data_IF_477856838181
#
_entry.id   IF_477856838181
#
_cell.length_a   1.000
_cell.length_b   1.000
_cell.length_c   1.000
_cell.angle_alpha   90.00
_cell.angle_beta   90.00
_cell.angle_gamma   90.00
#
_symmetry.space_group_name_H-M   'P 1'
#
loop_
_entity.id
_entity.type
_entity.pdbx_description
1 polymer ?
#
# COMPACT_ATOMS: atom_id res chain seq x y z
N UNK A 1 11.35 -36.02 -7.42
CA UNK A 1 10.89 -35.33 -5.73
C UNK A 1 9.00 -35.49 -5.16
N UNK A 2 8.79 -36.19 -4.88
CA UNK A 2 7.23 -35.43 -4.44
C UNK A 2 7.16 -34.63 -3.47
N UNK A 3 6.00 -33.68 -3.71
CA UNK A 3 5.60 -32.09 -2.87
C UNK A 3 5.04 -32.51 -1.71
N UNK A 4 6.05 -32.72 -1.04
CA UNK A 4 5.41 -32.65 0.44
C UNK A 4 4.93 -31.28 0.69
N UNK A 5 3.41 -31.31 1.04
CA UNK A 5 3.29 -29.77 1.72
C UNK A 5 3.86 -29.88 3.19
N UNK A 6 4.24 -28.21 3.64
CA UNK A 6 4.80 -27.89 4.77
C UNK A 6 3.88 -27.41 5.66
N UNK A 7 2.90 -27.85 5.81
CA UNK A 7 1.73 -27.52 6.36
C UNK A 7 0.92 -29.08 6.82
N UNK A 8 0.46 -29.39 7.83
CA UNK A 8 -0.60 -30.69 8.54
C UNK A 8 -1.57 -30.03 7.73
N UNK A 9 -2.81 -30.91 7.24
CA UNK A 9 -3.81 -30.99 6.59
C UNK A 9 -5.01 -30.20 7.65
N UNK A 10 -5.06 -30.41 8.64
CA UNK A 10 -5.81 -29.61 9.79
C UNK A 10 -5.52 -28.28 9.95
N UNK A 11 -4.27 -27.54 9.56
CA UNK A 11 -3.48 -26.67 9.47
C UNK A 11 -3.89 -25.46 8.08
N UNK A 12 -4.33 -26.36 7.41
CA UNK A 12 -4.78 -25.75 5.95
C UNK A 12 -6.10 -25.53 6.29
N UNK A 13 -6.95 -26.71 6.56
CA UNK A 13 -8.63 -26.73 6.90
C UNK A 13 -8.79 -25.16 8.11
N UNK A 14 -7.63 -25.59 8.98
CA UNK A 14 -8.17 -24.17 10.39
C UNK A 14 -7.56 -22.88 9.70
N UNK A 15 -6.81 -22.83 8.13
CA UNK A 15 -6.60 -21.45 7.42
C UNK A 15 -7.64 -21.40 6.91
N UNK A 16 -8.14 -22.34 6.30
CA UNK A 16 -10.00 -22.08 5.37
C UNK A 16 -10.48 -21.63 5.85
N UNK A 17 -10.91 -21.59 7.17
CA UNK A 17 -11.98 -21.72 7.99
C UNK A 17 -11.69 -19.99 8.38
N UNK A 18 -10.55 -19.96 9.00
CA UNK A 18 -10.43 -18.33 9.46
C UNK A 18 -10.58 -17.35 8.29
N UNK A 19 -9.87 -17.85 7.13
CA UNK A 19 -9.97 -16.95 6.11
C UNK A 19 -11.73 -16.62 5.46
N UNK A 20 -12.53 -17.52 5.96
CA UNK A 20 -14.17 -17.22 5.98
C UNK A 20 -14.97 -16.75 7.04
N UNK A 21 -14.01 -16.15 7.83
CA UNK A 21 -14.64 -15.07 9.02
C UNK A 21 -14.63 -13.62 8.74
N UNK A 22 -15.58 -13.20 8.91
CA UNK A 22 -15.78 -11.77 8.74
C UNK A 22 -16.10 -10.87 9.79
N UNK A 23 -16.14 -12.09 10.95
CA UNK A 23 -16.20 -10.90 12.47
C UNK A 23 -14.91 -10.41 12.66
N UNK A 24 -13.84 -11.45 11.94
CA UNK A 24 -12.44 -10.36 12.66
C UNK A 24 -11.79 -9.97 11.59
N UNK A 25 -10.76 -8.88 11.34
CA UNK A 25 -9.56 -8.38 10.67
C UNK A 25 -8.41 -9.06 11.11
N UNK A 26 -7.59 -9.71 10.56
CA UNK A 26 -6.15 -9.84 10.33
C UNK A 26 -5.39 -8.84 10.07
N UNK A 27 -4.53 -8.53 11.07
CA UNK A 27 -3.56 -7.59 10.00
C UNK A 27 -1.95 -7.44 10.78
N UNK A 28 -0.40 -7.02 10.23
CA UNK A 28 0.66 -7.23 11.09
C UNK A 28 0.30 -6.17 12.22
N UNK A 29 0.97 -6.35 13.63
CA UNK A 29 1.10 -5.61 14.55
C UNK A 29 2.16 -4.32 14.17
N UNK A 30 2.07 -2.82 14.86
CA UNK A 30 3.02 -2.16 14.38
C UNK A 30 3.97 -2.47 14.88
N UNK A 31 5.52 -1.90 14.44
CA UNK A 31 6.94 -2.20 14.78
C UNK A 31 7.33 -4.31 14.86
N UNK A 32 6.38 -4.86 13.70
CA UNK A 32 6.91 -6.40 13.69
C UNK A 32 6.82 -7.11 14.87
N UNK A 33 6.26 -6.74 15.83
CA UNK A 33 5.81 -7.74 17.11
C UNK A 33 4.78 -8.43 17.02
N UNK A 34 4.45 -9.08 15.65
CA UNK A 34 3.30 -10.35 15.54
C UNK A 34 2.02 -10.03 14.31
N UNK A 35 1.30 -10.81 14.48
CA UNK A 35 -0.23 -10.93 14.47
C UNK A 35 -1.46 -10.40 15.19
N UNK A 36 -1.87 -9.59 14.61
CA UNK A 36 -3.67 -9.39 15.92
C UNK A 36 -4.37 -9.77 14.87
N UNK A 37 -5.46 -10.49 15.39
CA UNK A 37 -7.02 -10.24 15.28
C UNK A 37 -7.34 -9.67 16.08
N UNK A 38 -8.28 -8.93 15.73
CA UNK A 38 -9.25 -8.13 16.16
C UNK A 38 -10.85 -7.89 15.78
N UNK A 39 -11.65 -7.90 16.44
CA UNK A 39 -13.09 -7.63 16.06
C UNK A 39 -13.40 -6.32 14.75
N UNK A 40 -14.02 -7.14 14.00
CA UNK A 40 -14.52 -6.09 12.78
C UNK A 40 -15.21 -4.71 12.95
N UNK A 41 -16.00 -4.85 14.67
CA UNK A 41 -16.43 -3.70 14.41
C UNK A 41 -15.26 -2.65 15.32
N UNK A 42 -14.39 -3.11 16.50
CA UNK A 42 -13.74 -2.39 17.07
C UNK A 42 -12.52 -1.51 15.96
N UNK A 43 -12.25 -2.50 14.95
CA UNK A 43 -11.47 -2.42 13.89
C UNK A 43 -12.12 -1.09 12.87
N UNK A 44 -13.38 -1.20 12.56
CA UNK A 44 -14.21 -0.07 11.94
C UNK A 44 -14.15 1.25 12.70
N UNK A 45 -14.41 1.14 13.90
CA UNK A 45 -14.63 2.29 14.86
C UNK A 45 -13.72 2.87 14.88
N UNK A 46 -12.46 2.25 15.24
CA UNK A 46 -10.78 2.84 15.66
C UNK A 46 -10.20 3.61 13.95
N UNK A 47 -10.62 2.84 12.94
CA UNK A 47 -10.56 3.25 11.82
C UNK A 47 -11.51 4.90 11.57
N UNK A 48 -12.78 4.85 11.92
CA UNK A 48 -13.56 5.57 11.99
C UNK A 48 -12.93 7.04 12.08
N UNK A 49 -12.90 6.88 13.83
CA UNK A 49 -12.19 7.82 14.97
C UNK A 49 -11.16 8.42 13.91
N UNK A 50 -10.29 7.96 13.55
CA UNK A 50 -8.63 8.60 12.71
C UNK A 50 -9.42 9.52 11.47
N UNK A 51 -10.58 9.01 10.69
CA UNK A 51 -10.82 9.45 9.52
C UNK A 51 -11.71 10.74 9.27
N UNK A 52 -12.38 10.57 10.52
CA UNK A 52 -13.34 11.76 11.22
C UNK A 52 -12.59 12.98 11.86
N UNK A 53 -11.48 12.67 12.16
CA UNK A 53 -10.85 13.81 12.57
C UNK A 53 -10.40 15.02 11.79
N UNK A 54 -11.26 16.10 12.24
CA UNK A 54 -11.44 17.35 11.43
C UNK A 54 -9.94 18.02 11.10
N UNK A 55 -9.48 17.82 12.06
CA UNK A 55 -7.93 18.76 12.82
C UNK A 55 -6.62 18.22 11.93
N UNK A 56 -7.15 17.08 11.34
CA UNK A 56 -6.05 16.03 10.62
C UNK A 56 -6.39 16.28 9.07
N UNK A 57 -7.68 15.98 8.82
CA UNK A 57 -8.66 15.37 7.67
C UNK A 57 -9.72 16.27 7.22
N UNK A 58 -9.77 16.31 6.11
CA UNK A 58 -10.84 17.09 5.45
C UNK A 58 -11.62 15.94 4.45
N UNK A 59 -13.00 16.23 4.57
CA UNK A 59 -14.04 15.13 3.67
C UNK A 59 -13.73 15.69 2.07
N UNK A 60 -13.18 15.01 1.48
CA UNK A 60 -14.10 15.41 -0.33
C UNK A 60 -15.15 14.67 -0.97
N UNK A 61 -15.64 15.28 -1.51
CA UNK A 61 -16.94 14.83 -1.95
C UNK A 61 -16.94 14.44 -3.43
N UNK A 62 -15.32 14.77 -4.06
CA UNK A 62 -15.08 14.29 -5.52
C UNK A 62 -13.87 13.59 -5.14
N UNK A 63 -13.54 12.67 -6.53
CA UNK A 63 -12.05 11.99 -6.56
C UNK A 63 -11.19 12.69 -6.91
N UNK A 64 -10.14 13.21 -6.44
CA UNK A 64 -9.14 14.19 -6.26
C UNK A 64 -8.27 13.28 -7.63
N UNK A 65 -7.88 12.00 -7.16
CA UNK A 65 -6.86 10.93 -8.12
C UNK A 65 -7.41 11.69 -9.94
N UNK A 66 -8.42 11.83 -10.14
CA UNK A 66 -8.98 12.07 -11.79
C UNK A 66 -8.05 13.54 -11.97
N UNK A 67 -7.90 14.30 -11.52
CA UNK A 67 -7.32 15.66 -12.04
C UNK A 67 -5.80 15.24 -12.18
N UNK A 68 -5.28 14.56 -11.26
CA UNK A 68 -3.69 14.30 -11.66
C UNK A 68 -3.90 13.20 -12.28
N UNK A 69 -4.66 12.45 -12.72
CA UNK A 69 -4.30 10.91 -13.73
C UNK A 69 -4.25 11.79 -14.87
N UNK A 70 -5.28 12.78 -15.69
CA UNK A 70 -5.29 13.70 -16.56
C UNK A 70 -3.82 14.56 -16.90
N UNK A 71 -3.54 15.22 -15.74
CA UNK A 71 -2.50 16.15 -15.75
C UNK A 71 -1.12 14.96 -16.08
N UNK A 72 -1.04 13.53 -15.16
CA UNK A 72 0.28 13.07 -16.08
C UNK A 72 -0.08 12.37 -16.76
N UNK A 73 -1.37 12.18 -17.58
CA UNK A 73 -1.29 11.53 -18.86
C UNK A 73 -1.08 13.01 -20.07
N UNK A 74 -1.44 13.77 -19.81
CA UNK A 74 -0.93 14.92 -21.03
C UNK A 74 0.54 15.36 -20.97
N UNK A 75 0.84 14.79 -19.73
CA UNK A 75 2.83 15.28 -19.51
C UNK A 75 3.24 14.24 -20.21
N UNK A 76 3.12 13.13 -20.26
CA UNK A 76 3.62 11.74 -20.53
C UNK A 76 3.23 11.41 -21.99
N UNK A 77 2.20 12.15 -22.54
CA UNK A 77 1.84 12.59 -24.23
C UNK A 77 3.04 12.83 -24.61
N UNK A 78 3.19 14.35 -24.47
CA UNK A 78 3.89 15.56 -24.27
C UNK A 78 5.17 14.97 -24.46
N UNK A 79 5.62 14.33 -23.37
CA UNK A 79 7.04 13.63 -24.25
C UNK A 79 7.18 12.43 -25.06
N UNK A 80 6.30 11.21 -24.84
CA UNK A 80 6.00 10.63 -26.36
C UNK A 80 6.37 11.52 -27.62
N UNK A 81 5.44 12.65 -27.57
CA UNK A 81 5.53 13.66 -28.69
C UNK A 81 6.60 14.30 -28.95
N UNK A 82 7.73 14.36 -28.11
CA UNK A 82 8.49 15.27 -28.33
C UNK A 82 9.96 14.12 -28.03
N UNK A 83 9.29 12.84 -28.36
CA UNK A 83 10.44 11.86 -28.15
C UNK A 83 11.65 11.82 -27.44
N UNK A 84 11.27 12.03 -26.08
CA UNK A 84 11.56 12.26 -24.93
C UNK A 84 11.81 10.87 -24.07
N UNK A 85 10.59 9.89 -24.34
CA UNK A 85 10.66 8.80 -23.92
C UNK A 85 9.91 8.08 -24.81
N UNK A 86 10.10 6.46 -25.01
CA UNK A 86 9.54 5.85 -26.28
C UNK A 86 8.18 4.83 -25.78
N UNK A 87 7.49 4.80 -26.67
CA UNK A 87 6.46 4.13 -26.39
C UNK A 87 5.93 2.83 -25.41
N UNK A 88 7.02 2.43 -25.33
CA UNK A 88 7.32 1.12 -23.92
C UNK A 88 7.42 1.70 -22.71
N UNK A 89 8.38 3.25 -22.20
CA UNK A 89 8.00 3.29 -21.23
C UNK A 89 6.92 4.71 -21.16
N UNK A 90 6.41 5.02 -21.62
CA UNK A 90 5.11 5.36 -21.79
C UNK A 90 4.24 4.52 -21.14
N UNK A 91 3.58 3.14 -22.13
CA UNK A 91 2.59 2.18 -21.42
C UNK A 91 3.23 1.35 -19.98
N UNK A 92 4.85 1.20 -19.89
CA UNK A 92 4.99 0.81 -18.35
C UNK A 92 4.44 1.93 -17.34
N UNK A 93 4.05 3.41 -17.60
CA UNK A 93 4.32 4.47 -16.98
C UNK A 93 2.63 4.27 -16.38
N UNK A 94 1.72 4.50 -17.57
CA UNK A 94 0.38 5.00 -17.75
C UNK A 94 -0.29 3.76 -16.98
N UNK A 95 -0.90 3.76 -15.99
CA UNK A 95 -2.19 2.66 -15.37
C UNK A 95 -3.27 2.65 -15.58
N UNK A 96 -3.12 1.30 -16.86
CA UNK A 96 -4.54 1.13 -16.87
C UNK A 96 -6.18 1.56 -16.10
N UNK A 97 -5.92 1.58 -14.48
CA UNK A 97 -6.94 1.90 -13.59
C UNK A 97 -6.29 2.49 -13.02
N UNK A 98 -7.06 3.77 -12.28
CA UNK A 98 -6.39 4.85 -10.98
C UNK A 98 -6.86 4.74 -9.82
N UNK A 99 -6.93 4.23 -9.14
CA UNK A 99 -8.04 4.15 -7.87
C UNK A 99 -7.49 5.14 -6.76
N UNK A 100 -8.14 5.23 -5.97
CA UNK A 100 -7.63 6.09 -4.52
C UNK A 100 -6.99 5.39 -3.51
N UNK A 101 -5.90 5.67 -2.53
CA UNK A 101 -5.29 5.03 -1.44
C UNK A 101 -6.02 4.42 -0.81
N UNK A 102 -5.63 3.25 -0.47
CA UNK A 102 -6.35 2.44 0.41
C UNK A 102 -5.98 3.01 1.75
N UNK A 103 -7.21 3.45 2.45
CA UNK A 103 -6.92 3.30 4.14
C UNK A 103 -6.48 2.38 5.49
N UNK A 104 -5.99 1.83 5.85
CA UNK A 104 -6.20 0.93 7.26
C UNK A 104 -5.07 1.21 8.08
N UNK A 105 -5.39 0.63 9.13
CA UNK A 105 -4.78 0.62 10.32
C UNK A 105 -3.94 -0.44 10.75
N UNK A 106 -2.62 -0.25 11.25
CA UNK A 106 -1.70 -1.12 11.95
C UNK A 106 -2.04 -0.79 13.43
N UNK A 107 -2.35 -2.20 14.68
CA UNK A 107 -2.88 -1.84 15.83
C UNK A 107 -1.16 -1.63 16.41
N UNK A 108 -1.24 -0.65 17.17
CA UNK A 108 -0.01 -0.33 18.17
C UNK A 108 -0.29 -1.07 19.55
N UNK A 109 -0.16 -2.95 19.37
CA UNK A 109 0.03 -3.38 20.95
C UNK A 109 1.04 -3.11 21.90
N UNK A 110 2.09 -2.19 21.38
CA UNK A 110 3.19 -2.24 22.81
C UNK A 110 2.70 -0.58 23.06
N UNK A 111 1.13 -0.29 23.15
CA UNK A 111 0.64 1.11 23.83
C UNK A 111 -0.48 1.20 24.55
N UNK A 112 -0.89 1.65 25.28
CA UNK A 112 -1.85 1.49 26.46
C UNK A 112 -3.22 1.76 25.04
N UNK A 113 -4.27 0.75 25.24
CA UNK A 113 -5.44 1.11 24.35
C UNK A 113 -5.33 0.68 23.33
N UNK A 114 -4.10 -0.09 22.59
CA UNK A 114 -4.02 -0.71 21.25
C UNK A 114 -4.20 0.52 20.06
N UNK A 115 -3.48 1.89 20.30
CA UNK A 115 -4.05 2.52 19.32
C UNK A 115 -3.59 2.21 17.70
N UNK A 116 -4.76 2.44 16.56
CA UNK A 116 -3.77 2.01 15.16
C UNK A 116 -2.99 3.41 14.51
N UNK A 117 -2.09 2.49 13.95
CA UNK A 117 -1.32 3.34 12.76
C UNK A 117 -1.79 3.40 11.94
N UNK A 118 -2.51 4.71 11.60
CA UNK A 118 -2.87 4.66 9.94
C UNK A 118 -1.79 5.06 9.45
N UNK A 119 -2.26 4.05 8.21
CA UNK A 119 -1.27 4.08 6.89
C UNK A 119 -2.35 4.14 5.02
N UNK A 120 -2.04 5.30 4.86
CA UNK A 120 -2.30 5.03 3.20
C UNK A 120 -1.69 4.21 2.15
N UNK A 121 -2.64 3.10 1.67
CA UNK A 121 -1.54 2.54 0.49
C UNK A 121 -1.65 3.20 -0.84
N UNK A 122 -1.00 3.85 -1.95
CA UNK A 122 -1.09 4.49 -3.06
C UNK A 122 -0.35 3.49 -4.13
N UNK A 123 -0.82 1.91 -3.74
CA UNK A 123 -0.08 1.42 -4.48
C UNK A 123 -1.20 0.88 -6.27
N UNK A 124 -2.24 1.56 -6.08
CA UNK A 124 -3.86 1.72 -7.07
C UNK A 124 -3.71 3.18 -8.04
N UNK A 125 -2.67 4.14 -6.92
CA UNK A 125 -2.40 5.42 -7.47
C UNK A 125 -2.34 5.86 -8.74
N UNK A 126 -2.46 7.12 -9.09
CA UNK A 126 -2.27 7.25 -10.70
C UNK A 126 -0.41 7.38 -10.73
N UNK A 127 0.27 7.75 -9.81
CA UNK A 127 0.98 8.47 -10.03
C UNK A 127 2.22 7.46 -9.60
N UNK A 128 1.56 6.03 -8.88
CA UNK A 128 2.18 4.74 -8.13
C UNK A 128 3.33 4.43 -9.21
N UNK A 129 3.25 4.41 -10.52
CA UNK A 129 4.17 3.64 -11.53
C UNK A 129 4.98 4.57 -12.10
N UNK A 130 4.75 5.85 -11.90
CA UNK A 130 5.58 6.95 -12.15
C UNK A 130 6.55 7.37 -11.29
N UNK A 131 6.14 7.24 -10.22
CA UNK A 131 7.43 7.54 -8.77
C UNK A 131 8.10 5.81 -8.99
N UNK A 132 8.01 4.63 -9.75
CA UNK A 132 8.43 3.20 -9.09
C UNK A 132 9.81 3.46 -10.73
N UNK A 133 8.76 4.64 -11.83
CA UNK A 133 10.01 4.69 -12.69
C UNK A 133 11.07 5.71 -12.63
N UNK A 134 10.67 6.57 -12.08
CA UNK A 134 11.73 7.88 -11.57
C UNK A 134 12.71 6.81 -10.52
N UNK A 135 12.39 6.45 -9.81
CA UNK A 135 12.89 5.78 -8.42
C UNK A 135 14.26 4.90 -8.87
N UNK A 136 13.94 3.91 -10.17
CA UNK A 136 14.62 3.31 -11.06
C UNK A 136 15.90 4.14 -11.56
N UNK A 137 15.43 5.33 -12.05
CA UNK A 137 16.59 6.21 -13.27
C UNK A 137 17.22 6.82 -11.73
N UNK A 138 16.66 6.74 -10.70
CA UNK A 138 17.13 8.59 -9.91
C UNK A 138 18.32 7.07 -9.06
N UNK A 139 17.62 5.69 -8.65
CA UNK A 139 18.48 4.85 -7.83
C UNK A 139 20.16 4.79 -8.01
N UNK A 140 20.86 4.63 -9.23
CA UNK A 140 22.22 5.10 -9.46
C UNK A 140 22.69 6.26 -8.73
N UNK A 141 21.95 7.50 -8.97
CA UNK A 141 22.34 8.58 -8.09
C UNK A 141 22.19 9.27 -7.18
N UNK A 142 21.64 8.58 -6.46
CA UNK A 142 21.20 8.51 -4.77
C UNK A 142 22.75 8.02 -4.31
N UNK A 143 23.29 8.80 -3.70
CA UNK A 143 24.50 8.22 -3.16
C UNK A 143 23.96 7.00 -1.60
N UNK A 144 24.49 6.14 -1.51
CA UNK A 144 24.02 5.31 -0.64
C UNK A 144 24.00 6.05 0.96
N UNK A 145 22.81 6.63 1.22
CA UNK A 145 22.65 7.04 2.37
C UNK A 145 22.50 6.04 3.00
N UNK A 146 23.64 5.35 3.63
CA UNK A 146 23.60 4.09 4.52
C UNK A 146 22.65 4.16 5.20
N UNK A 147 22.15 5.50 5.75
CA UNK A 147 20.89 5.41 7.18
C UNK A 147 19.64 5.83 6.56
N UNK A 148 19.17 6.19 5.40
CA UNK A 148 17.94 6.35 4.98
C UNK A 148 17.21 5.56 4.10
N UNK A 149 17.92 4.52 3.24
CA UNK A 149 17.21 3.16 2.77
C UNK A 149 16.93 2.29 3.39
N UNK A 150 16.99 2.15 4.63
CA UNK A 150 17.40 1.00 5.43
C UNK A 150 15.61 0.79 5.87
N UNK A 151 14.66 1.65 5.54
CA UNK A 151 13.65 1.36 6.23
C UNK A 151 12.46 0.58 5.32
N UNK A 152 12.49 1.39 3.83
CA UNK A 152 11.60 0.15 2.98
C UNK A 152 12.22 -0.59 1.61
N UNK A 153 13.38 -0.57 1.41
CA UNK A 153 14.16 -1.22 -0.01
C UNK A 153 14.66 -2.51 0.21
N UNK A 154 14.97 -3.06 1.23
CA UNK A 154 15.56 -4.18 1.92
C UNK A 154 14.86 -5.23 2.21
N UNK A 155 13.74 -5.74 1.96
CA UNK A 155 12.78 -6.56 1.39
C UNK A 155 13.18 -7.70 0.35
N UNK A 156 13.74 -8.59 0.75
CA UNK A 156 13.38 -10.16 -0.68
C UNK A 156 12.02 -9.79 -0.40
N UNK A 157 11.59 -9.57 -1.70
CA UNK A 157 10.50 -10.65 -2.34
C UNK A 157 10.63 -12.25 -2.46
N UNK A 158 10.61 -13.00 -1.38
CA UNK A 158 10.26 -13.92 -1.28
C UNK A 158 9.21 -14.74 -2.30
#
# INVERSE_FOLDING_TARGET
MDYIPNLPVTDRQALHSLRRRLDIVIKPADKNVGIVAIDVNVYESKSLQQLNNTEFYRRLDYNPNRKTFNLMKSQLEQLLNNKQINKTIHNSIIPKYAGLGTFYILPKIHKPHSPGRPIISNVQHSTHRLSKYLSKILSPFIPVLSNIASTDYNIPHY
#
